data_IF_942609090516
#
_entry.id   IF_942609090516
#
_cell.length_a   1.000
_cell.length_b   1.000
_cell.length_c   1.000
_cell.angle_alpha   90.00
_cell.angle_beta   90.00
_cell.angle_gamma   90.00
#
_symmetry.space_group_name_H-M   'P 1'
#
loop_
_entity.id
_entity.type
_entity.pdbx_description
1 polymer ?
#
# COMPACT_ATOMS: atom_id res chain seq x y z
N UNK A 1 18.21 -1.35 30.42
CA UNK A 1 17.93 -0.86 28.93
C UNK A 1 17.47 -2.02 28.07
N UNK A 2 16.28 -2.40 28.23
CA UNK A 2 15.69 -3.63 27.41
C UNK A 2 14.78 -2.94 26.15
N UNK A 3 15.03 -1.91 25.11
CA UNK A 3 14.20 -1.10 24.29
C UNK A 3 14.39 -1.42 22.96
N UNK A 4 14.70 -2.39 22.34
CA UNK A 4 14.53 -2.60 20.43
C UNK A 4 13.30 -3.61 20.08
N UNK A 5 13.07 -4.56 21.09
CA UNK A 5 11.97 -5.98 20.15
C UNK A 5 10.39 -5.28 20.95
N UNK A 6 10.09 -4.69 21.74
CA UNK A 6 9.09 -4.46 22.33
C UNK A 6 8.20 -2.91 21.26
N UNK A 7 8.85 -2.32 20.84
CA UNK A 7 8.92 -1.04 19.66
C UNK A 7 8.21 -1.88 18.34
N UNK A 8 9.20 -2.96 18.17
CA UNK A 8 8.77 -2.86 16.87
C UNK A 8 7.25 -4.06 17.31
N UNK A 9 7.67 -5.20 17.67
CA UNK A 9 6.28 -6.02 18.14
C UNK A 9 4.63 -4.96 18.36
N UNK A 10 5.12 -3.52 18.82
CA UNK A 10 4.29 -2.77 19.23
C UNK A 10 3.74 -1.90 17.80
N UNK A 11 5.10 -1.96 16.89
CA UNK A 11 4.35 -1.23 15.16
C UNK A 11 3.51 -2.55 14.83
N UNK A 12 3.92 -3.73 14.76
CA UNK A 12 3.27 -4.70 13.97
C UNK A 12 2.05 -5.04 14.59
N UNK A 13 1.74 -5.24 15.94
CA UNK A 13 0.61 -5.00 16.32
C UNK A 13 -0.42 -3.99 15.94
N UNK A 14 -0.04 -2.57 15.84
CA UNK A 14 -0.82 -1.48 15.30
C UNK A 14 -0.93 -1.36 14.28
N UNK A 15 -0.02 -2.06 13.21
CA UNK A 15 -0.28 -2.24 11.72
C UNK A 15 -1.08 -3.55 11.43
N UNK A 16 -1.33 -4.45 12.42
CA UNK A 16 -2.24 -5.88 12.02
C UNK A 16 -3.45 -5.25 12.56
N UNK A 17 -3.75 -4.22 14.15
CA UNK A 17 -4.83 -3.82 13.76
C UNK A 17 -5.70 -2.70 13.10
N UNK A 18 -4.62 -1.63 12.27
CA UNK A 18 -5.07 -0.65 11.21
C UNK A 18 -5.43 -0.79 10.24
N UNK A 19 -4.75 -2.77 9.91
CA UNK A 19 -5.61 -2.93 8.49
C UNK A 19 -5.48 -4.37 8.56
N UNK A 20 -6.27 -4.95 9.35
CA UNK A 20 -6.24 -6.13 9.74
C UNK A 20 -6.39 -7.26 8.67
N UNK A 21 -6.13 -8.62 8.92
CA UNK A 21 -5.99 -9.59 7.32
C UNK A 21 -7.28 -9.71 6.59
N UNK A 22 -8.52 -9.21 6.88
CA UNK A 22 -9.59 -9.43 6.16
C UNK A 22 -9.78 -8.42 5.73
N UNK A 23 -9.03 -7.22 6.17
CA UNK A 23 -8.97 -5.91 4.90
C UNK A 23 -8.00 -6.42 4.00
N UNK A 24 -6.67 -6.17 4.39
CA UNK A 24 -5.81 -6.88 3.33
C UNK A 24 -6.32 -7.85 2.10
N UNK A 25 -6.64 -8.82 2.64
CA UNK A 25 -7.24 -10.02 1.35
C UNK A 25 -8.43 -8.86 0.69
N UNK A 26 -9.75 -8.68 0.98
CA UNK A 26 -10.54 -8.00 0.31
C UNK A 26 -9.82 -6.46 -0.84
N UNK A 27 -9.17 -5.95 0.29
CA UNK A 27 -8.41 -4.45 -0.83
C UNK A 27 -7.45 -5.40 -1.70
N UNK A 28 -6.81 -6.41 -1.89
CA UNK A 28 -6.17 -7.02 -2.99
C UNK A 28 -7.21 -7.59 -4.04
N UNK A 29 -8.18 -8.16 -3.38
CA UNK A 29 -9.30 -8.59 -4.41
C UNK A 29 -9.99 -7.81 -5.11
N UNK A 30 -10.24 -6.24 -4.52
CA UNK A 30 -10.78 -5.42 -5.52
C UNK A 30 -9.98 -4.39 -6.36
N UNK A 31 -8.74 -4.65 -6.09
CA UNK A 31 -7.50 -4.32 -7.29
C UNK A 31 -7.55 -5.13 -7.99
N UNK A 32 -7.35 -6.53 -7.93
CA UNK A 32 -7.93 -7.52 -9.19
C UNK A 32 -9.01 -7.41 -9.91
N UNK A 33 -9.91 -6.90 -9.66
CA UNK A 33 -10.83 -6.59 -10.34
C UNK A 33 -11.34 -5.20 -10.81
N UNK A 34 -10.44 -4.38 -10.74
CA UNK A 34 -10.15 -2.99 -11.28
C UNK A 34 -10.42 -2.08 -10.35
N UNK A 35 -10.66 -2.09 -8.82
CA UNK A 35 -10.66 -0.95 -8.35
C UNK A 35 -8.93 -0.26 -7.90
N UNK A 36 -9.16 1.21 -8.13
CA UNK A 36 -7.87 1.97 -7.71
C UNK A 36 -7.97 1.51 -5.97
N UNK A 37 -6.68 1.43 -5.47
CA UNK A 37 -6.34 1.15 -4.59
C UNK A 37 -6.73 2.09 -3.29
N UNK A 38 -6.62 3.75 -3.60
CA UNK A 38 -7.25 4.58 -2.18
C UNK A 38 -8.51 4.45 -2.62
N UNK A 39 -9.92 3.98 -3.56
CA UNK A 39 -11.10 4.07 -3.88
C UNK A 39 -11.38 2.72 -2.85
N UNK A 40 -10.77 1.69 -3.33
CA UNK A 40 -10.77 0.43 -2.43
C UNK A 40 -10.71 0.52 -0.62
N UNK A 41 -9.32 0.72 -0.56
CA UNK A 41 -9.04 1.08 0.69
C UNK A 41 -10.48 1.98 1.40
N UNK A 42 -10.98 3.52 1.14
CA UNK A 42 -11.88 4.13 1.68
C UNK A 42 -13.03 3.37 1.69
N UNK A 43 -13.44 2.46 0.91
CA UNK A 43 -14.70 1.76 0.90
C UNK A 43 -14.72 0.13 1.99
N UNK A 44 -13.54 0.18 2.39
CA UNK A 44 -13.20 -0.86 3.39
C UNK A 44 -12.82 -0.13 4.88
N UNK A 45 -13.35 1.29 4.69
CA UNK A 45 -13.29 2.05 6.25
C UNK A 45 -12.13 2.22 6.31
N UNK A 46 -10.68 2.13 5.37
CA UNK A 46 -9.15 2.40 5.60
C UNK A 46 -8.56 3.64 5.14
N UNK A 47 -7.98 4.48 5.61
CA UNK A 47 -7.14 5.23 4.84
C UNK A 47 -6.20 5.36 4.21
N UNK A 48 -5.99 5.64 3.06
CA UNK A 48 -5.24 4.62 2.10
C UNK A 48 -3.92 5.05 2.10
N UNK A 49 -3.26 6.18 3.00
CA UNK A 49 -1.94 6.01 3.55
C UNK A 49 -1.69 5.31 4.55
N UNK A 50 -2.91 4.84 5.30
CA UNK A 50 -2.40 3.67 6.63
C UNK A 50 -2.13 2.32 6.15
N UNK A 51 -2.62 2.12 4.52
CA UNK A 51 -2.49 0.91 4.17
C UNK A 51 -1.20 0.91 3.41
N UNK A 52 -0.69 1.81 2.94
CA UNK A 52 1.17 1.99 2.84
C UNK A 52 1.62 2.13 3.67
N UNK A 53 1.41 2.85 4.79
CA UNK A 53 2.53 2.52 5.96
C UNK A 53 2.32 1.37 6.55
N UNK A 54 1.29 0.29 7.04
CA UNK A 54 0.99 -0.87 7.50
C UNK A 54 2.14 -1.43 6.56
N UNK A 55 1.87 -1.77 4.82
CA UNK A 55 2.55 -2.14 4.09
C UNK A 55 4.30 -2.42 4.15
N UNK A 56 4.39 -1.38 4.25
CA UNK A 56 6.42 -1.24 5.13
C UNK A 56 6.52 -1.64 6.23
N UNK A 57 5.47 -2.01 7.05
CA UNK A 57 6.02 -2.69 8.49
C UNK A 57 5.48 -4.43 8.46
N UNK A 58 4.53 -4.66 7.37
CA UNK A 58 3.91 -6.14 7.25
C UNK A 58 4.79 -6.48 6.36
N UNK A 59 5.63 -6.83 5.90
CA UNK A 59 6.63 -7.17 4.54
C UNK A 59 6.09 -8.17 3.57
N UNK A 60 5.61 -8.86 4.14
CA UNK A 60 4.46 -9.97 3.30
C UNK A 60 3.02 -9.46 2.55
N UNK A 61 2.61 -8.70 3.21
CA UNK A 61 1.64 -8.06 2.98
C UNK A 61 1.75 -6.84 1.97
N UNK A 62 3.29 -6.07 2.01
CA UNK A 62 3.63 -5.33 1.14
C UNK A 62 4.16 -5.58 -0.38
N UNK A 63 5.26 -6.80 -0.19
CA UNK A 63 4.60 -7.60 -0.99
C UNK A 63 3.88 -7.46 -2.02
N UNK A 64 2.86 -8.35 -1.56
CA UNK A 64 1.60 -8.57 -2.19
C UNK A 64 0.78 -7.60 -2.96
N UNK A 65 0.93 -6.39 -1.97
CA UNK A 65 0.33 -5.40 -2.42
C UNK A 65 0.44 -4.33 -3.83
N UNK A 66 2.33 -4.54 -3.48
CA UNK A 66 2.87 -4.29 -4.94
C UNK A 66 2.68 -5.18 -6.02
N UNK A 67 3.01 -6.11 -5.96
CA UNK A 67 2.54 -7.33 -6.98
C UNK A 67 1.55 -7.04 -7.50
N UNK A 68 0.47 -6.61 -7.13
CA UNK A 68 -0.84 -6.77 -7.59
C UNK A 68 -0.83 -5.02 -8.25
N UNK A 69 -0.38 -4.21 -7.46
CA UNK A 69 -0.30 -2.90 -8.34
C UNK A 69 0.08 -3.01 -9.50
N UNK A 70 1.51 -4.00 -9.94
CA UNK A 70 2.07 -3.90 -10.62
C UNK A 70 2.11 -4.80 -11.91
N UNK A 71 1.06 -5.84 -11.68
CA UNK A 71 0.11 -6.64 -12.34
C UNK A 71 -1.22 -5.82 -13.06
N UNK A 72 -1.47 -4.89 -12.47
CA UNK A 72 -3.14 -4.35 -12.36
C UNK A 72 -3.12 -2.51 -12.45
N UNK A 73 -1.90 -2.48 -13.28
CA UNK A 73 -0.94 -1.28 -14.02
C UNK A 73 -1.96 -0.98 -15.32
N UNK A 74 -2.51 0.43 -15.23
CA UNK A 74 -3.09 0.94 -16.74
C UNK A 74 -2.27 1.02 -17.64
N UNK A 75 -1.18 0.36 -18.49
CA UNK A 75 -0.51 0.28 -19.72
C UNK A 75 0.15 1.65 -20.36
N UNK A 76 -1.22 2.64 -20.46
CA UNK A 76 -1.45 4.10 -20.74
C UNK A 76 -0.87 5.03 -20.29
N UNK A 77 -0.20 4.84 -18.73
CA UNK A 77 0.18 5.44 -18.19
C UNK A 77 1.68 5.87 -17.90
N UNK A 78 2.24 6.98 -18.34
CA UNK A 78 3.70 6.88 -17.60
C UNK A 78 4.32 6.64 -16.33
N UNK A 79 4.08 4.90 -16.14
CA UNK A 79 4.73 4.86 -14.93
C UNK A 79 6.38 4.65 -14.20
N UNK A 80 6.95 5.55 -12.83
CA UNK A 80 7.87 5.48 -12.83
C UNK A 80 7.89 6.93 -12.53
N UNK A 81 6.82 7.71 -13.27
CA UNK A 81 6.98 9.27 -13.30
C UNK A 81 6.00 10.10 -11.91
N UNK A 82 6.43 11.41 -11.49
CA UNK A 82 5.30 12.32 -11.12
C UNK A 82 4.13 12.30 -11.75
N UNK A 83 4.22 12.65 -12.68
CA UNK A 83 3.01 12.66 -13.98
C UNK A 83 1.90 11.27 -13.55
N UNK A 84 2.44 9.87 -13.84
CA UNK A 84 1.86 8.69 -13.14
C UNK A 84 1.64 8.86 -12.15
N UNK A 85 2.25 8.98 -11.25
CA UNK A 85 1.39 9.41 -9.58
C UNK A 85 0.79 9.96 -9.55
N UNK A 86 0.29 11.24 -10.10
CA UNK A 86 -0.36 12.60 -10.00
C UNK A 86 -1.70 12.09 -11.16
N UNK A 87 -1.63 11.24 -12.41
CA UNK A 87 -2.61 10.39 -12.30
C UNK A 87 -3.30 9.43 -11.60
N UNK A 88 -2.87 9.44 -10.65
CA UNK A 88 -3.23 8.65 -9.50
C UNK A 88 -2.58 6.97 -9.38
N UNK A 89 -1.73 6.46 -9.86
CA UNK A 89 -1.63 5.24 -10.17
C UNK A 89 0.23 5.50 -8.91
N UNK A 90 -0.13 4.13 -8.24
CA UNK A 90 0.11 4.11 -6.53
C UNK A 90 1.22 2.98 -6.52
N UNK A 91 1.95 2.20 -7.78
CA UNK A 91 2.70 1.40 -8.22
C UNK A 91 4.13 1.66 -7.39
N UNK A 92 4.80 0.91 -7.16
CA UNK A 92 6.30 1.26 -6.58
C UNK A 92 6.51 2.17 -7.23
N UNK A 93 6.94 2.19 -8.41
CA UNK A 93 8.11 3.01 -9.50
C UNK A 93 7.12 4.01 -9.36
N UNK A 94 5.69 4.89 -9.17
CA UNK A 94 5.20 5.90 -9.39
C UNK A 94 5.19 6.76 -8.28
N UNK A 95 5.02 5.85 -6.43
CA UNK A 95 5.35 5.84 -5.38
C UNK A 95 6.58 6.72 -4.92
N UNK A 96 7.87 6.17 -5.35
CA UNK A 96 9.54 6.18 -5.73
C UNK A 96 9.67 7.33 -6.24
N UNK A 97 9.14 7.93 -7.50
CA UNK A 97 9.36 8.97 -8.21
C UNK A 97 9.04 9.98 -7.31
N UNK A 98 7.60 10.24 -6.90
CA UNK A 98 7.49 11.59 -6.00
C UNK A 98 8.48 11.54 -4.51
N UNK A 99 8.75 10.18 -4.01
CA UNK A 99 9.31 10.38 -2.56
C UNK A 99 11.22 10.73 -3.11
N UNK A 100 11.62 10.56 -4.37
CA UNK A 100 12.65 10.67 -4.78
C UNK A 100 13.38 12.99 -5.31
N UNK A 101 11.80 13.38 -5.07
CA UNK A 101 11.90 14.55 -5.45
C UNK A 101 11.86 15.44 -4.48
N UNK A 102 11.44 14.98 -3.36
CA UNK A 102 10.94 15.38 -1.46
C UNK A 102 12.71 15.29 -1.00
#
# INVERSE_FOLDING_TARGET
>A
MKHPIDDTEQLIANAEQEVPPSVRSRLIAKIRTGAHVDDAARELGVNPRRVFSAARILSAFGEQLDTTLMAERDPDLPHGTVTGYNKRCRCPQCRSAVNRQL
#
